data_IF_089079711514
#
_entry.id   IF_089079711514
#
_cell.length_a   1.000
_cell.length_b   1.000
_cell.length_c   1.000
_cell.angle_alpha   90.00
_cell.angle_beta   90.00
_cell.angle_gamma   90.00
#
_symmetry.space_group_name_H-M   'P 1'
#
loop_
_entity.id
_entity.type
_entity.pdbx_description
1 polymer ?
#
# COMPACT_ATOMS: atom_id res chain seq x y z
N UNK A 1 -2.16 -23.30 -4.43
CA UNK A 1 -2.05 -22.43 -5.75
C UNK A 1 -3.07 -21.25 -5.31
N UNK A 2 -2.86 -20.21 -5.84
CA UNK A 2 -3.69 -19.02 -5.66
C UNK A 2 -5.00 -19.13 -6.70
N UNK A 3 -6.38 -19.04 -6.17
CA UNK A 3 -7.42 -19.24 -6.53
C UNK A 3 -7.93 -17.65 -7.11
N UNK A 4 -8.28 -17.54 -8.05
CA UNK A 4 -8.94 -15.88 -8.30
C UNK A 4 -9.54 -15.17 -7.26
N UNK A 5 -10.50 -16.13 -6.12
CA UNK A 5 -10.42 -15.32 -4.94
C UNK A 5 -9.30 -14.75 -4.40
N UNK A 6 -8.62 -15.79 -4.32
CA UNK A 6 -7.34 -15.15 -3.42
C UNK A 6 -6.58 -13.76 -4.02
N UNK A 7 -6.50 -14.07 -5.36
CA UNK A 7 -5.73 -12.63 -5.66
C UNK A 7 -6.52 -11.46 -6.16
N UNK A 8 -8.04 -11.51 -5.98
CA UNK A 8 -9.07 -10.48 -5.54
C UNK A 8 -8.55 -9.91 -3.91
N UNK A 9 -8.50 -10.73 -2.85
CA UNK A 9 -8.37 -10.34 -1.71
C UNK A 9 -6.97 -9.94 -1.41
N UNK A 10 -5.71 -10.50 -2.25
CA UNK A 10 -5.09 -9.49 -2.09
C UNK A 10 -4.63 -8.04 -2.87
N UNK A 11 -4.91 -8.46 -4.07
CA UNK A 11 -5.40 -6.59 -4.88
C UNK A 11 -6.37 -5.97 -3.66
N UNK A 12 -7.42 -6.00 -3.12
CA UNK A 12 -7.94 -5.31 -2.51
C UNK A 12 -7.10 -4.86 -0.92
N UNK A 13 -6.32 -6.12 -0.32
CA UNK A 13 -5.69 -5.56 0.63
C UNK A 13 -4.20 -4.77 0.05
N UNK A 14 -3.52 -4.63 -0.72
CA UNK A 14 -2.86 -4.57 -1.65
C UNK A 14 -3.53 -2.71 -1.71
N UNK A 15 -4.27 -2.49 -2.32
CA UNK A 15 -5.19 -1.49 -2.75
C UNK A 15 -5.43 -0.45 -1.31
N UNK A 16 -5.49 -0.93 -0.30
CA UNK A 16 -5.65 -0.82 1.01
C UNK A 16 -4.48 -0.06 1.69
N UNK A 17 -3.61 -0.94 1.36
CA UNK A 17 -2.16 -0.45 1.79
C UNK A 17 -1.44 0.52 1.00
N UNK A 18 -1.75 0.88 -0.31
CA UNK A 18 -1.20 2.15 -0.74
C UNK A 18 -2.12 3.08 -0.52
N UNK A 19 -3.66 3.15 -0.65
CA UNK A 19 -3.78 3.95 -0.35
C UNK A 19 -3.79 4.98 1.09
N UNK A 20 -3.87 3.64 2.02
CA UNK A 20 -3.31 3.98 3.01
C UNK A 20 -2.15 4.88 3.43
N UNK A 21 -1.21 4.35 2.74
CA UNK A 21 0.04 5.19 2.77
C UNK A 21 0.31 6.58 2.42
N UNK A 22 -0.28 6.64 1.43
CA UNK A 22 -0.71 7.92 0.62
C UNK A 22 -1.88 8.61 1.37
N UNK A 23 -2.70 8.47 2.07
CA UNK A 23 -3.55 9.33 3.58
C UNK A 23 -2.58 9.27 4.35
N UNK A 24 -2.04 8.81 4.63
CA UNK A 24 -0.97 9.50 5.95
C UNK A 24 0.09 10.45 5.31
N UNK A 25 0.97 10.21 4.36
CA UNK A 25 1.35 11.01 3.79
C UNK A 25 0.42 12.47 3.86
N UNK A 26 -0.59 12.48 3.35
CA UNK A 26 -1.26 13.46 3.01
C UNK A 26 -1.84 14.39 4.34
N UNK A 27 -1.84 13.28 5.62
CA UNK A 27 -2.07 13.51 7.04
C UNK A 27 -0.11 14.31 7.14
N UNK A 28 0.48 13.64 7.07
CA UNK A 28 1.62 14.09 7.53
C UNK A 28 1.88 16.16 7.06
N UNK A 29 1.67 15.71 5.82
CA UNK A 29 1.69 17.02 5.14
C UNK A 29 1.01 18.21 5.40
N UNK A 30 -0.16 17.75 5.81
CA UNK A 30 -1.25 19.03 6.28
C UNK A 30 -0.85 19.31 7.92
N UNK A 31 0.07 17.90 8.91
CA UNK A 31 0.37 18.58 9.72
C UNK A 31 1.34 19.82 9.57
N UNK A 32 2.08 19.70 8.92
CA UNK A 32 3.54 20.23 8.57
C UNK A 32 2.90 21.98 7.92
N UNK A 33 1.90 21.63 7.46
CA UNK A 33 1.53 23.14 6.69
C UNK A 33 0.52 23.76 7.78
N UNK A 34 -0.51 23.13 8.83
CA UNK A 34 -0.57 23.30 9.88
C UNK A 34 -0.01 23.84 11.33
N UNK A 35 1.56 23.29 11.15
CA UNK A 35 2.26 23.50 12.17
C UNK A 35 1.55 22.42 13.76
N UNK A 36 0.35 21.52 13.77
CA UNK A 36 0.00 20.84 14.13
C UNK A 36 -0.94 19.12 13.70
N UNK A 37 -0.80 18.23 14.46
CA UNK A 37 -1.56 17.44 14.53
C UNK A 37 -3.39 17.67 14.95
N UNK A 38 -3.54 19.00 15.44
CA UNK A 38 -5.13 19.10 15.68
C UNK A 38 -5.86 19.82 14.95
N UNK A 39 -5.68 19.75 13.75
CA UNK A 39 -6.43 20.14 12.69
C UNK A 39 -7.29 19.36 11.96
N UNK A 40 -8.34 19.82 11.16
CA UNK A 40 -9.22 18.54 10.56
C UNK A 40 -8.61 17.97 9.55
N UNK A 41 -8.00 18.69 8.58
CA UNK A 41 -7.36 17.80 7.44
C UNK A 41 -6.58 16.51 7.73
N UNK A 42 -5.99 17.07 8.62
CA UNK A 42 -5.19 15.82 9.44
C UNK A 42 -5.82 14.78 9.88
N UNK A 43 -6.71 14.86 10.94
CA UNK A 43 -7.32 14.03 12.25
C UNK A 43 -8.29 12.93 10.45
N UNK A 44 -8.86 13.69 10.02
CA UNK A 44 -9.48 13.16 8.86
C UNK A 44 -8.92 12.23 8.03
N UNK A 45 -7.52 12.94 6.94
CA UNK A 45 -7.20 12.23 6.62
C UNK A 45 -6.49 10.79 7.25
N UNK A 46 -5.99 11.01 8.49
CA UNK A 46 -5.25 9.52 9.28
C UNK A 46 -6.11 9.04 9.80
N UNK A 47 -7.49 9.22 10.23
CA UNK A 47 -8.91 8.65 10.81
C UNK A 47 -9.05 7.69 9.22
N UNK A 48 -9.54 8.04 8.33
CA UNK A 48 -9.37 7.67 6.85
C UNK A 48 -8.53 6.31 6.45
N UNK A 49 -7.31 6.41 6.31
CA UNK A 49 -6.33 5.84 6.51
C UNK A 49 -5.93 4.39 7.54
N UNK A 50 -6.65 4.72 8.81
CA UNK A 50 -6.41 3.73 9.57
C UNK A 50 -7.70 2.48 9.68
N UNK A 51 -8.81 3.46 9.04
CA UNK A 51 -10.33 2.60 8.49
C UNK A 51 -9.63 2.00 7.48
N UNK A 52 -8.90 1.87 6.52
CA UNK A 52 -8.43 1.38 4.94
C UNK A 52 -7.58 0.02 5.68
N UNK A 53 -6.48 0.49 6.59
CA UNK A 53 -6.03 -0.39 7.30
C UNK A 53 -6.43 -1.51 8.34
N UNK A 54 -7.32 -0.99 8.81
CA UNK A 54 -8.38 -1.78 9.33
C UNK A 54 -8.65 -3.01 8.57
N UNK A 55 -9.63 -2.54 7.71
CA UNK A 55 -10.39 -3.20 6.36
C UNK A 55 -8.99 -4.33 5.76
N UNK A 56 -8.29 -3.60 5.32
CA UNK A 56 -7.14 -4.49 4.90
C UNK A 56 -6.52 -5.78 5.69
N UNK A 57 -6.57 -5.34 7.18
CA UNK A 57 -6.20 -6.37 7.83
C UNK A 57 -7.27 -8.06 8.18
N UNK A 58 -8.49 -7.11 7.80
CA UNK A 58 -9.56 -8.09 7.96
C UNK A 58 -9.54 -9.04 6.76
N UNK A 59 -9.05 -8.33 5.79
CA UNK A 59 -8.98 -9.04 4.40
C UNK A 59 -7.82 -10.08 4.47
N UNK A 60 -6.79 -9.44 4.95
CA UNK A 60 -5.43 -10.49 4.87
C UNK A 60 -5.93 -11.71 5.69
N UNK A 61 -6.51 -11.14 7.13
CA UNK A 61 -6.85 -12.23 8.11
C UNK A 61 -7.88 -13.69 7.10
N UNK A 62 -8.68 -13.22 7.15
CA UNK A 62 -9.37 -14.19 6.00
C UNK A 62 -8.37 -14.67 4.53
N UNK A 63 -7.99 -14.26 4.20
CA UNK A 63 -7.16 -14.97 2.58
C UNK A 63 -5.56 -15.75 3.77
N UNK A 64 -5.57 -14.95 4.57
CA UNK A 64 -4.11 -16.33 5.79
C UNK A 64 -4.94 -16.98 5.99
N UNK A 65 -6.46 -17.49 6.31
CA UNK A 65 -6.78 -19.20 6.86
C UNK A 65 -7.04 -20.35 5.62
N UNK A 66 -6.45 -19.85 4.52
CA UNK A 66 -6.22 -20.73 3.25
C UNK A 66 -5.11 -20.28 2.72
N UNK A 67 -3.93 -19.43 2.43
CA UNK A 67 -2.96 -19.60 2.03
C UNK A 67 -1.86 -19.22 2.97
N UNK A 68 -0.25 -19.60 2.85
CA UNK A 68 0.51 -19.07 3.59
C UNK A 68 0.92 -17.76 3.07
N UNK A 69 1.23 -17.23 4.59
CA UNK A 69 2.20 -15.94 4.86
C UNK A 69 3.75 -15.71 3.21
N UNK A 70 4.25 -17.28 3.70
CA UNK A 70 5.42 -17.40 2.28
C UNK A 70 4.68 -17.20 1.01
N UNK A 71 3.16 -17.14 0.65
CA UNK A 71 2.97 -17.38 -0.30
C UNK A 71 2.32 -15.95 -1.01
N UNK A 72 1.72 -15.56 -0.03
CA UNK A 72 0.87 -14.27 -0.02
C UNK A 72 1.57 -12.99 0.05
N UNK A 73 2.67 -12.85 1.20
CA UNK A 73 3.14 -11.62 1.65
C UNK A 73 4.43 -10.93 0.18
N UNK A 74 4.56 -11.64 -0.13
CA UNK A 74 5.30 -10.79 -1.43
C UNK A 74 4.53 -10.50 -2.43
N UNK A 75 3.40 -10.47 -2.64
CA UNK A 75 2.74 -9.32 -3.40
C UNK A 75 2.70 -8.27 -3.21
N UNK A 76 2.78 -7.97 -1.19
CA UNK A 76 2.40 -7.00 -0.83
C UNK A 76 3.67 -6.16 -1.09
N UNK A 77 4.93 -6.22 -1.62
CA UNK A 77 6.15 -5.47 -2.05
C UNK A 77 5.43 -5.14 -3.41
N UNK A 78 4.68 -5.06 -4.07
CA UNK A 78 3.80 -4.62 -5.33
C UNK A 78 3.71 -2.82 -4.23
N UNK A 79 3.58 -2.99 -3.71
CA UNK A 79 3.17 -1.70 -2.92
C UNK A 79 4.46 -0.47 -3.32
N UNK A 80 5.51 -0.98 -3.08
CA UNK A 80 6.81 -0.44 -3.51
C UNK A 80 6.77 0.33 -4.68
N UNK A 81 6.40 -0.25 -5.96
CA UNK A 81 6.10 -0.26 -7.47
C UNK A 81 5.08 1.32 -7.44
N UNK A 82 4.28 0.89 -6.59
CA UNK A 82 2.75 1.76 -6.44
C UNK A 82 2.78 2.94 -6.08
N UNK A 83 3.58 3.00 -4.81
CA UNK A 83 3.75 4.22 -3.71
C UNK A 83 4.04 5.07 -5.05
N UNK A 84 5.66 5.44 -5.40
CA UNK A 84 6.30 6.25 -5.80
C UNK A 84 5.26 6.71 -6.88
N UNK A 85 4.80 6.06 -7.84
CA UNK A 85 4.10 6.31 -8.47
C UNK A 85 2.74 7.68 -8.26
N UNK A 86 1.73 7.20 -7.05
CA UNK A 86 1.07 7.55 -6.38
C UNK A 86 1.70 8.61 -5.60
N UNK A 87 2.86 8.49 -5.21
CA UNK A 87 3.24 10.13 -4.64
C UNK A 87 3.61 11.30 -6.34
N UNK A 88 4.17 10.58 -7.18
CA UNK A 88 4.54 11.22 -7.94
C UNK A 88 3.38 12.55 -8.88
N UNK A 89 2.27 11.88 -8.35
CA UNK A 89 0.53 11.94 -8.81
C UNK A 89 -0.13 12.99 -8.15
N UNK A 90 -0.05 12.97 -6.73
CA UNK A 90 -0.88 13.39 -5.84
C UNK A 90 0.29 14.24 -5.27
N UNK A 91 1.35 14.52 -5.03
CA UNK A 91 2.13 15.04 -3.89
C UNK A 91 3.13 15.74 -4.88
N UNK A 92 2.96 15.38 -5.71
CA UNK A 92 4.54 16.55 -7.00
C UNK A 92 5.77 15.54 -6.64
N UNK A 93 5.88 14.46 -5.84
CA UNK A 93 7.46 14.09 -5.52
C UNK A 93 7.94 13.71 -7.19
N UNK A 94 9.12 13.51 -7.04
CA UNK A 94 9.84 13.46 -7.98
C UNK A 94 9.80 11.88 -7.95
N UNK A 95 9.94 11.25 -9.44
CA UNK A 95 10.14 9.57 -9.46
C UNK A 95 11.22 9.78 -10.79
N UNK A 96 11.71 8.87 -9.81
CA UNK A 96 13.32 8.71 -10.31
C UNK A 96 13.51 7.43 -10.54
N UNK A 97 14.67 6.80 -11.88
CA UNK A 97 14.52 5.98 -12.31
C UNK A 97 15.09 5.04 -11.31
N UNK A 98 15.51 5.17 -10.43
CA UNK A 98 16.20 4.14 -9.52
C UNK A 98 15.14 3.52 -8.98
N UNK A 99 13.80 4.20 -8.69
CA UNK A 99 12.27 3.57 -8.42
C UNK A 99 11.53 3.10 -9.01
N UNK A 100 12.09 2.89 -9.76
CA UNK A 100 11.47 2.23 -11.46
C UNK A 100 12.13 0.99 -11.82
N UNK A 101 13.22 0.81 -11.70
CA UNK A 101 14.64 -0.12 -11.85
C UNK A 101 14.31 -1.21 -10.47
N UNK A 102 14.28 -0.33 -9.42
CA UNK A 102 13.99 -1.20 -8.20
C UNK A 102 12.97 -2.04 -8.10
N UNK A 103 12.16 -1.33 -8.77
CA UNK A 103 10.77 -1.88 -8.22
C UNK A 103 10.12 -3.35 -9.38
N UNK A 104 11.33 -2.89 -10.49
CA UNK A 104 10.51 -3.36 -11.67
C UNK A 104 11.32 -4.97 -10.94
N UNK A 105 12.54 -5.05 -10.54
CA UNK A 105 13.73 -6.08 -10.16
C UNK A 105 12.53 -6.59 -8.70
N UNK A 106 11.96 -5.65 -7.96
CA UNK A 106 11.11 -6.38 -6.83
C UNK A 106 9.63 -7.31 -7.54
N UNK A 107 9.12 -6.77 -7.98
CA UNK A 107 8.35 -7.37 -9.37
C UNK A 107 8.82 -8.72 -10.14
N UNK A 108 10.16 -8.94 -10.70
CA UNK A 108 10.22 -9.93 -10.69
C UNK A 108 10.96 -10.70 -9.94
N UNK A 109 11.26 -10.25 -8.64
CA UNK A 109 11.47 -11.59 -7.28
C UNK A 109 10.08 -12.07 -6.98
N UNK A 110 9.02 -10.89 -7.15
CA UNK A 110 7.60 -11.93 -6.79
C UNK A 110 6.94 -12.99 -7.56
N UNK A 111 7.22 -12.42 -9.11
CA UNK A 111 6.81 -13.93 -9.80
C UNK A 111 7.97 -15.34 -9.69
N UNK A 112 9.32 -15.25 -9.25
CA UNK A 112 9.83 -16.05 -9.07
C UNK A 112 9.44 -17.04 -7.70
N UNK A 113 8.95 -15.97 -6.22
CA UNK A 113 8.43 -16.77 -5.07
C UNK A 113 7.38 -17.81 -5.13
N UNK A 114 6.57 -17.18 -6.54
CA UNK A 114 5.30 -18.20 -7.15
C UNK A 114 5.95 -19.17 -7.75
N UNK A 115 6.68 -19.64 -8.39
CA UNK A 115 6.85 -20.56 -8.98
C UNK A 115 7.33 -21.89 -8.44
#
# INVERSE_FOLDING_TARGET
MLTPLHMAIIAGALFCTVAGQLLFKGAALAANTYATWLNLRSLTLFCTAICLYMMMTFLWTMLLREVSVSKAFPFMALAYLIIPVGEAFLFGQALHWNALIGGAIIAAGIVVTQL
#
